data_IF_616182656456
#
_entry.id   IF_616182656456
#
_cell.length_a   1.000
_cell.length_b   1.000
_cell.length_c   1.000
_cell.angle_alpha   90.00
_cell.angle_beta   90.00
_cell.angle_gamma   90.00
#
_symmetry.space_group_name_H-M   'P 1'
#
loop_
_entity.id
_entity.type
_entity.pdbx_description
1 polymer ?
#
# COMPACT_ATOMS: atom_id res chain seq x y z
N UNK A 1 -46.58 -49.21 46.87
CA UNK A 1 -46.57 -47.28 46.79
C UNK A 1 -45.28 -47.01 47.23
N UNK A 2 -44.94 -45.76 46.44
CA UNK A 2 -43.49 -45.58 46.12
C UNK A 2 -42.58 -45.56 45.27
N UNK A 3 -42.64 -45.09 44.16
CA UNK A 3 -42.51 -44.38 42.90
C UNK A 3 -40.75 -43.38 42.90
N UNK A 4 -39.61 -44.12 42.23
CA UNK A 4 -38.57 -43.12 42.26
C UNK A 4 -38.17 -43.00 40.85
N UNK A 5 -38.20 -42.07 40.05
CA UNK A 5 -38.09 -41.64 38.61
C UNK A 5 -36.52 -41.21 38.88
N UNK A 6 -35.72 -41.44 38.66
CA UNK A 6 -34.32 -40.63 38.68
C UNK A 6 -34.26 -40.37 37.01
N UNK A 7 -34.46 -38.99 36.41
CA UNK A 7 -34.49 -38.03 35.40
C UNK A 7 -33.07 -37.65 35.80
N UNK A 8 -31.77 -38.07 34.75
CA UNK A 8 -30.80 -37.73 34.69
C UNK A 8 -30.41 -37.20 33.59
N UNK A 9 -30.63 -35.47 33.52
CA UNK A 9 -30.40 -34.05 33.19
C UNK A 9 -29.09 -33.94 32.94
N UNK A 10 -28.52 -33.56 31.39
CA UNK A 10 -26.82 -33.84 30.93
C UNK A 10 -26.47 -32.26 31.48
N UNK A 11 -25.14 -32.43 31.22
CA UNK A 11 -24.13 -31.34 30.90
C UNK A 11 -23.14 -31.40 30.07
N UNK A 12 -23.71 -31.43 28.60
CA UNK A 12 -22.65 -31.33 27.29
C UNK A 12 -22.25 -30.16 27.10
N UNK A 13 -21.22 -29.81 27.63
CA UNK A 13 -20.49 -28.17 27.87
C UNK A 13 -19.35 -28.34 26.11
N UNK A 14 -20.43 -27.78 25.33
CA UNK A 14 -19.77 -27.30 24.11
C UNK A 14 -18.98 -25.82 24.66
N UNK A 15 -17.43 -26.66 24.92
CA UNK A 15 -16.38 -25.72 24.57
C UNK A 15 -15.94 -25.03 22.92
N UNK A 16 -17.05 -24.19 22.33
CA UNK A 16 -16.92 -23.63 21.61
C UNK A 16 -15.62 -22.81 21.60
N UNK A 17 -14.33 -23.02 21.49
CA UNK A 17 -13.17 -22.76 21.40
C UNK A 17 -13.20 -21.62 20.55
N UNK A 18 -13.05 -19.74 20.08
CA UNK A 18 -13.44 -19.38 19.22
C UNK A 18 -12.74 -19.59 18.44
N UNK A 19 -13.53 -19.80 17.19
CA UNK A 19 -12.41 -19.99 15.92
C UNK A 19 -11.17 -18.63 15.50
N UNK A 20 -10.02 -19.08 15.91
CA UNK A 20 -8.93 -18.02 15.37
C UNK A 20 -9.19 -17.91 13.92
N UNK A 21 -10.26 -17.03 13.44
CA UNK A 21 -10.23 -16.69 12.03
C UNK A 21 -9.05 -16.47 11.29
N UNK A 22 -8.16 -17.12 10.81
CA UNK A 22 -7.12 -17.51 10.46
C UNK A 22 -7.79 -16.10 8.75
N UNK A 23 -7.86 -14.65 9.04
CA UNK A 23 -8.16 -13.53 8.31
C UNK A 23 -7.24 -13.43 7.56
N UNK A 24 -7.56 -14.35 6.14
CA UNK A 24 -6.47 -13.98 5.06
C UNK A 24 -6.80 -12.79 4.48
N UNK A 25 -5.71 -12.44 3.52
CA UNK A 25 -5.90 -11.01 2.55
C UNK A 25 -7.13 -10.69 2.43
N UNK A 26 -7.50 -9.68 2.61
CA UNK A 26 -8.66 -8.65 1.87
C UNK A 26 -9.11 -9.06 0.72
N UNK A 27 -8.48 -8.62 -0.11
CA UNK A 27 -7.99 -8.73 -1.64
C UNK A 27 -6.55 -9.40 -2.16
N UNK A 28 -7.00 -10.02 -3.67
CA UNK A 28 -5.79 -10.31 -4.54
C UNK A 28 -4.55 -10.05 -4.40
N UNK A 29 -4.45 -8.88 -3.94
CA UNK A 29 -3.12 -8.53 -3.47
C UNK A 29 -2.38 -9.38 -2.72
N UNK A 30 -2.65 -9.86 -1.92
CA UNK A 30 -2.50 -11.09 -1.06
C UNK A 30 -1.90 -10.32 0.39
N UNK A 31 -1.76 -9.31 0.60
CA UNK A 31 -1.11 -8.66 1.45
C UNK A 31 -1.98 -7.32 2.36
N UNK A 32 -2.92 -6.77 1.93
CA UNK A 32 -3.71 -5.97 2.62
C UNK A 32 -5.03 -6.55 3.92
N UNK A 33 -4.41 -6.60 5.18
CA UNK A 33 -5.84 -6.96 6.11
C UNK A 33 -5.08 -8.62 6.40
N UNK A 34 -3.73 -8.87 6.63
CA UNK A 34 -3.05 -9.84 6.91
C UNK A 34 -2.51 -9.26 8.52
N UNK A 35 -2.71 -9.91 9.26
CA UNK A 35 -1.89 -9.68 11.08
C UNK A 35 -0.02 -9.85 10.67
N UNK A 36 0.26 -9.03 10.99
CA UNK A 36 1.73 -8.94 11.22
C UNK A 36 2.00 -10.34 11.20
N UNK A 37 1.84 -11.23 12.18
CA UNK A 37 2.27 -12.50 12.61
C UNK A 37 1.72 -13.16 11.34
N UNK A 38 0.95 -12.78 10.63
CA UNK A 38 0.53 -13.82 9.14
C UNK A 38 1.81 -13.53 7.83
N UNK A 39 1.70 -12.03 7.68
CA UNK A 39 3.05 -11.71 6.80
C UNK A 39 4.43 -12.01 7.14
N UNK A 40 5.01 -12.27 8.26
CA UNK A 40 5.96 -12.91 8.82
C UNK A 40 5.74 -14.40 8.08
N UNK A 41 4.76 -14.86 8.70
CA UNK A 41 4.62 -16.47 8.02
C UNK A 41 4.47 -16.61 6.93
N UNK A 42 4.40 -15.57 5.63
CA UNK A 42 4.61 -15.36 4.59
C UNK A 42 5.50 -15.19 3.73
N UNK A 43 6.14 -14.44 4.55
CA UNK A 43 7.40 -13.58 3.65
C UNK A 43 8.75 -14.02 4.67
N UNK A 44 8.68 -14.23 5.74
CA UNK A 44 9.61 -14.67 7.08
C UNK A 44 10.05 -13.50 7.61
N UNK A 45 11.02 -12.99 8.61
CA UNK A 45 11.40 -12.02 9.41
C UNK A 45 11.82 -11.33 8.31
N UNK A 46 11.45 -9.73 8.89
CA UNK A 46 11.53 -8.85 7.81
C UNK A 46 13.65 -8.48 8.18
N UNK A 47 13.78 -8.24 6.83
CA UNK A 47 14.94 -7.34 6.84
C UNK A 47 15.42 -6.18 8.04
N UNK A 48 14.45 -5.18 7.60
CA UNK A 48 14.05 -4.15 8.77
C UNK A 48 13.58 -3.98 9.21
N UNK A 49 13.45 -3.09 10.36
CA UNK A 49 11.80 -2.43 10.78
C UNK A 49 12.25 -0.46 10.52
N UNK A 50 11.17 -0.30 9.66
CA UNK A 50 11.21 1.44 9.50
C UNK A 50 10.58 1.57 10.70
N UNK A 51 10.58 2.72 11.30
CA UNK A 51 10.27 4.04 11.95
C UNK A 51 9.76 5.29 11.43
N UNK A 52 8.80 5.79 11.86
CA UNK A 52 8.44 6.70 11.32
C UNK A 52 8.81 8.03 12.09
N UNK A 53 9.30 9.35 12.14
CA UNK A 53 9.81 10.23 13.14
C UNK A 53 8.26 11.68 12.64
N UNK A 54 7.54 11.75 13.19
CA UNK A 54 6.54 13.05 12.82
C UNK A 54 6.14 13.20 11.12
N UNK A 55 5.30 14.43 11.48
CA UNK A 55 4.68 14.70 10.06
C UNK A 55 5.88 14.77 8.27
N UNK A 56 6.88 14.92 8.80
CA UNK A 56 7.96 14.70 7.55
C UNK A 56 8.49 13.51 7.67
N UNK A 57 8.37 12.86 6.10
CA UNK A 57 8.39 11.28 5.89
C UNK A 57 10.05 11.07 5.92
N UNK A 58 10.11 11.06 7.46
CA UNK A 58 11.97 11.21 7.83
C UNK A 58 11.94 9.17 7.94
N UNK A 59 12.45 8.54 7.63
CA UNK A 59 12.30 7.27 8.04
C UNK A 59 13.33 6.84 9.05
N UNK A 60 13.75 5.92 9.61
CA UNK A 60 14.87 5.34 10.33
C UNK A 60 14.59 4.30 10.34
N UNK A 61 15.55 3.14 9.67
CA UNK A 61 15.90 1.82 9.61
C UNK A 61 16.77 1.11 10.71
N UNK A 62 16.08 0.18 11.61
CA UNK A 62 17.06 -0.56 12.59
C UNK A 62 17.20 -2.03 12.05
N UNK A 63 17.63 -2.73 12.89
CA UNK A 63 17.26 -4.27 12.54
C UNK A 63 16.57 -4.86 13.29
N UNK A 64 15.70 -6.27 12.33
CA UNK A 64 15.27 -6.80 12.74
C UNK A 64 15.05 -7.22 14.87
N UNK A 65 16.60 -7.63 15.24
CA UNK A 65 16.51 -8.03 16.21
C UNK A 65 17.00 -6.99 17.14
N UNK A 66 17.41 -5.60 16.45
CA UNK A 66 17.62 -4.17 18.08
C UNK A 66 16.21 -3.98 18.21
N UNK A 67 15.36 -4.27 17.08
CA UNK A 67 13.81 -3.90 16.91
C UNK A 67 12.73 -4.73 17.89
N UNK A 68 13.07 -5.86 17.97
CA UNK A 68 12.25 -6.83 18.62
C UNK A 68 12.80 -6.51 20.19
N UNK A 69 14.10 -6.73 20.60
CA UNK A 69 15.17 -6.97 21.65
C UNK A 69 15.16 -5.66 22.46
N UNK A 70 14.84 -4.13 21.90
CA UNK A 70 14.83 -3.45 22.62
C UNK A 70 14.19 -1.65 21.86
N UNK A 71 14.28 -1.80 20.28
CA UNK A 71 13.32 -0.32 20.66
C UNK A 71 11.85 -0.42 20.60
N UNK A 72 11.21 -1.42 20.34
CA UNK A 72 10.08 -1.34 20.33
C UNK A 72 9.36 -1.24 21.62
N UNK A 73 10.03 -1.34 22.79
CA UNK A 73 9.56 -1.09 24.16
C UNK A 73 10.09 0.29 24.95
N UNK A 74 11.13 1.15 24.20
CA UNK A 74 11.50 1.93 24.18
C UNK A 74 10.97 3.13 23.77
N UNK A 75 10.70 2.93 22.25
CA UNK A 75 10.37 4.53 21.74
C UNK A 75 8.57 4.40 21.75
N UNK A 76 8.14 4.89 22.58
CA UNK A 76 6.42 5.29 22.89
C UNK A 76 6.01 5.40 21.53
N UNK A 77 5.12 4.67 21.68
CA UNK A 77 4.22 4.42 20.47
C UNK A 77 4.52 3.71 19.19
N UNK A 78 5.35 3.66 19.09
CA UNK A 78 6.36 3.14 17.63
C UNK A 78 5.36 1.64 17.44
N UNK A 79 5.12 1.62 16.09
CA UNK A 79 4.72 -0.03 15.69
C UNK A 79 5.92 -0.23 14.72
N UNK A 80 6.30 0.25 14.44
CA UNK A 80 7.65 -0.59 13.12
C UNK A 80 6.88 -0.81 12.05
N UNK A 81 7.53 -0.40 10.80
CA UNK A 81 7.12 -1.05 9.73
C UNK A 81 7.93 -2.01 9.34
N UNK A 82 7.32 -3.12 8.99
CA UNK A 82 8.52 -4.34 8.21
C UNK A 82 8.80 -4.11 7.45
N UNK A 83 10.49 -4.38 6.60
CA UNK A 83 10.24 -3.94 5.25
C UNK A 83 11.43 -5.20 4.85
N UNK A 84 10.77 -5.57 3.86
CA UNK A 84 11.48 -6.55 2.74
C UNK A 84 12.05 -5.65 1.64
N UNK A 85 13.38 -6.71 1.03
CA UNK A 85 14.07 -5.71 0.24
C UNK A 85 14.20 -7.27 -0.79
N UNK A 86 14.39 -6.80 -1.90
CA UNK A 86 14.07 -7.93 -3.41
C UNK A 86 15.15 -7.34 -4.65
N UNK A 87 15.74 -8.04 -4.67
CA UNK A 87 16.13 -7.69 -6.45
C UNK A 87 15.28 -7.92 -7.96
N UNK A 88 14.27 -7.44 -8.48
CA UNK A 88 13.55 -7.97 -9.62
C UNK A 88 14.33 -6.57 -10.56
N UNK A 89 14.35 -7.80 -11.76
CA UNK A 89 15.20 -7.28 -13.09
C UNK A 89 15.88 -6.03 -13.13
N UNK A 90 17.11 -6.42 -12.34
CA UNK A 90 18.52 -5.99 -11.80
C UNK A 90 18.16 -4.32 -11.08
N UNK A 91 16.50 -4.40 -10.61
CA UNK A 91 16.10 -3.27 -9.87
C UNK A 91 15.89 -3.50 -8.51
N UNK A 92 16.15 -2.84 -7.35
CA UNK A 92 16.14 -3.00 -5.79
C UNK A 92 15.02 -2.69 -5.47
N UNK A 93 13.94 -3.31 -5.11
CA UNK A 93 12.61 -3.05 -4.60
C UNK A 93 11.82 -3.31 -3.28
N UNK A 94 11.98 -1.95 -2.87
CA UNK A 94 11.48 -2.05 -0.93
C UNK A 94 10.39 -2.14 -0.65
N UNK A 95 9.50 -3.10 -0.13
CA UNK A 95 8.52 -3.17 0.20
C UNK A 95 8.32 -2.99 2.19
N UNK A 96 7.30 -2.13 2.23
CA UNK A 96 7.48 -1.54 3.79
C UNK A 96 6.05 -1.39 4.23
N UNK A 97 5.35 -2.40 4.78
CA UNK A 97 4.12 -2.67 5.39
C UNK A 97 3.59 -1.82 6.69
N UNK A 98 2.85 -1.07 6.18
CA UNK A 98 2.09 0.28 7.17
C UNK A 98 0.98 -1.07 8.11
N UNK A 99 0.99 -0.14 9.18
CA UNK A 99 -0.48 -1.28 9.98
C UNK A 99 -0.91 -0.24 10.67
N UNK A 100 -2.50 -0.69 10.57
CA UNK A 100 -3.70 -0.26 11.83
C UNK A 100 -3.37 -1.04 13.00
N UNK A 101 -3.83 -0.59 13.75
CA UNK A 101 -3.92 -0.98 15.13
C UNK A 101 -5.49 -1.56 15.40
N UNK A 102 -5.22 -2.72 16.24
CA UNK A 102 -6.78 -3.37 16.48
C UNK A 102 -7.00 -3.87 17.39
N UNK A 103 -7.78 -3.07 18.41
CA UNK A 103 -8.05 -3.57 19.56
C UNK A 103 -8.71 -4.59 19.81
N UNK A 104 -7.90 -5.56 20.78
CA UNK A 104 -8.32 -6.58 21.05
C UNK A 104 -9.19 -7.00 22.47
N UNK A 105 -10.13 -7.19 22.35
CA UNK A 105 -11.20 -7.56 24.12
C UNK A 105 -9.97 -8.52 25.03
N UNK A 106 -9.68 -7.84 26.13
CA UNK A 106 -9.13 -8.17 27.18
C UNK A 106 -7.81 -8.09 27.25
N UNK A 107 -6.89 -7.42 26.37
CA UNK A 107 -5.64 -7.10 25.60
C UNK A 107 -5.15 -5.70 25.43
N UNK A 108 -3.94 -5.48 26.68
CA UNK A 108 -3.26 -4.40 25.98
C UNK A 108 -2.59 -3.90 24.71
N UNK A 109 -2.52 -4.88 24.36
CA UNK A 109 -1.66 -5.10 23.27
C UNK A 109 -2.54 -5.57 21.94
N UNK A 110 -2.28 -4.62 21.29
CA UNK A 110 -3.17 -4.20 19.90
C UNK A 110 -3.06 -4.97 18.47
N UNK A 111 -3.57 -5.47 17.69
CA UNK A 111 -3.52 -6.51 16.87
C UNK A 111 -2.89 -5.76 16.12
N UNK A 112 -1.77 -6.02 15.42
CA UNK A 112 -1.74 -5.41 13.85
C UNK A 112 -1.59 -6.03 12.74
N UNK A 113 -2.49 -4.91 11.67
CA UNK A 113 -3.23 -5.36 10.74
C UNK A 113 -2.39 -4.64 9.23
N UNK A 114 -1.88 -5.29 8.26
CA UNK A 114 -1.36 -4.51 7.20
C UNK A 114 -2.41 -3.95 6.44
N UNK A 115 -2.45 -2.25 6.96
CA UNK A 115 -3.23 -1.50 5.63
C UNK A 115 -2.47 -1.18 4.69
N UNK A 116 -1.54 -0.76 4.53
CA UNK A 116 -0.79 -0.29 3.57
C UNK A 116 0.65 -0.51 3.00
N UNK A 117 0.56 -1.06 1.83
CA UNK A 117 2.10 -1.60 0.93
C UNK A 117 2.93 -0.36 0.67
N UNK A 118 4.17 -0.02 0.86
CA UNK A 118 4.50 1.53 0.15
C UNK A 118 5.87 0.63 -0.70
N UNK A 119 5.54 0.89 -1.62
CA UNK A 119 6.79 -0.01 -2.58
C UNK A 119 7.59 0.74 -3.54
N UNK A 120 8.52 1.13 -2.92
CA UNK A 120 9.91 1.89 -3.66
C UNK A 120 10.82 1.31 -4.62
N UNK A 121 11.13 2.05 -5.90
CA UNK A 121 12.70 1.52 -6.51
C UNK A 121 14.03 1.88 -6.33
N UNK A 122 14.28 1.32 -5.66
CA UNK A 122 15.64 1.65 -5.71
C UNK A 122 16.67 2.11 -6.04
N UNK A 123 17.71 2.72 -6.28
CA UNK A 123 19.20 2.90 -7.11
C UNK A 123 20.51 2.99 -5.99
N UNK A 124 20.87 1.99 -6.84
CA UNK A 124 22.27 1.69 -5.46
C UNK A 124 23.26 3.12 -5.57
N UNK A 125 23.61 3.47 -4.62
CA UNK A 125 24.17 4.82 -3.90
C UNK A 125 25.53 4.10 -4.90
N UNK A 126 25.62 5.33 -5.81
CA UNK A 126 26.68 5.50 -6.99
C UNK A 126 28.41 5.47 -6.61
N UNK A 127 28.58 5.78 -5.39
CA UNK A 127 29.76 5.78 -4.73
C UNK A 127 29.78 4.42 -3.78
N UNK A 128 28.80 3.73 -3.01
CA UNK A 128 29.15 2.70 -2.46
C UNK A 128 28.68 1.42 -2.87
N UNK A 129 27.65 1.71 -3.86
CA UNK A 129 26.98 0.31 -4.25
C UNK A 129 25.58 -0.09 -3.92
N UNK A 130 25.76 1.02 -1.79
CA UNK A 130 24.47 0.32 -1.26
C UNK A 130 23.19 0.66 -1.25
N UNK A 131 22.52 0.39 -1.25
CA UNK A 131 20.76 0.56 -1.48
C UNK A 131 20.14 0.38 -0.09
N UNK A 132 20.76 0.69 0.92
CA UNK A 132 20.84 0.51 2.82
C UNK A 132 20.46 1.85 3.26
N UNK A 133 20.84 2.82 1.99
CA UNK A 133 20.87 4.61 2.99
C UNK A 133 19.81 5.27 2.95
N UNK A 134 19.95 5.75 4.04
CA UNK A 134 18.54 6.93 4.01
C UNK A 134 18.82 7.89 2.76
N UNK A 135 17.93 7.66 1.65
CA UNK A 135 18.15 8.36 0.28
C UNK A 135 19.01 7.31 -0.47
N UNK A 136 18.75 5.99 -0.96
CA UNK A 136 18.85 5.68 -2.15
C UNK A 136 17.76 6.72 -3.48
N UNK A 137 18.10 7.73 -3.94
CA UNK A 137 17.56 8.41 -5.16
C UNK A 137 16.49 7.51 -5.69
N UNK A 138 15.47 7.84 -5.87
CA UNK A 138 14.23 7.19 -5.88
C UNK A 138 14.14 6.92 -7.64
N UNK A 139 14.61 5.42 -7.94
CA UNK A 139 14.76 5.00 -8.73
C UNK A 139 13.16 5.27 -9.96
N UNK A 140 13.45 5.91 -11.04
CA UNK A 140 12.18 6.15 -12.15
C UNK A 140 11.73 5.21 -12.86
N UNK A 141 11.03 4.50 -12.98
CA UNK A 141 10.73 3.27 -13.43
C UNK A 141 9.79 3.28 -14.57
N UNK A 142 9.61 2.74 -15.79
CA UNK A 142 8.42 2.79 -16.63
C UNK A 142 6.97 2.28 -16.30
N UNK A 143 5.87 2.80 -16.50
CA UNK A 143 4.77 2.52 -15.84
C UNK A 143 4.62 0.98 -16.57
N UNK A 144 4.84 0.34 -17.57
CA UNK A 144 5.17 -0.73 -18.35
C UNK A 144 5.87 -2.05 -17.67
N UNK A 145 6.96 -1.17 -16.88
CA UNK A 145 7.80 -2.44 -16.19
C UNK A 145 6.77 -3.04 -14.30
N UNK A 146 6.19 -1.66 -14.01
CA UNK A 146 5.40 -2.15 -12.81
C UNK A 146 5.14 -3.06 -12.42
N UNK A 147 4.18 -4.15 -13.50
CA UNK A 147 3.80 -5.30 -13.13
C UNK A 147 4.96 -6.50 -12.96
N UNK A 148 5.65 -6.18 -13.50
CA UNK A 148 7.13 -7.24 -13.51
C UNK A 148 7.93 -7.19 -12.41
N UNK A 149 8.08 -5.55 -11.80
CA UNK A 149 8.75 -5.72 -10.75
C UNK A 149 7.70 -5.82 -9.53
N UNK A 150 6.78 -5.62 -9.68
CA UNK A 150 5.75 -5.55 -8.79
C UNK A 150 4.69 -6.98 -8.83
N UNK A 151 4.78 -8.29 -8.64
CA UNK A 151 3.61 -8.96 -8.79
C UNK A 151 2.46 -9.03 -8.34
N UNK A 152 1.66 -8.41 -7.08
CA UNK A 152 1.10 -7.86 -6.45
C UNK A 152 0.34 -6.92 -7.46
N UNK A 153 1.09 -5.55 -8.57
CA UNK A 153 -0.02 -4.70 -9.03
C UNK A 153 -0.03 -5.10 -10.39
N UNK A 154 -1.56 -5.45 -10.10
CA UNK A 154 -2.44 -5.91 -11.48
C UNK A 154 -3.48 -5.14 -11.94
N UNK A 155 -2.93 -3.66 -12.53
CA UNK A 155 -3.95 -3.26 -12.81
C UNK A 155 -5.03 -3.91 -14.09
N UNK A 156 -5.99 -3.06 -13.52
CA UNK A 156 -7.28 -3.72 -14.07
C UNK A 156 -7.09 -3.19 -15.73
N UNK A 157 -7.14 -3.90 -16.43
CA UNK A 157 -7.01 -3.44 -18.34
C UNK A 157 -8.96 -3.04 -18.54
N UNK A 158 -9.71 -3.23 -18.21
CA UNK A 158 -11.24 -2.68 -18.75
C UNK A 158 -10.96 -1.22 -18.42
N UNK A 159 -11.97 -0.60 -20.17
CA UNK A 159 -11.82 0.52 -20.51
C UNK A 159 -12.23 1.60 -19.47
N UNK A 160 -13.55 1.11 -18.47
CA UNK A 160 -14.19 2.11 -17.50
C UNK A 160 -13.69 1.26 -16.22
N UNK A 161 -12.53 1.20 -16.13
CA UNK A 161 -11.85 1.00 -14.76
C UNK A 161 -11.75 2.19 -14.13
N UNK A 162 -12.09 2.52 -12.65
CA UNK A 162 -11.87 3.98 -12.00
C UNK A 162 -10.44 4.58 -12.41
N UNK A 163 -10.16 5.51 -12.94
CA UNK A 163 -8.51 5.90 -12.80
C UNK A 163 -8.71 7.04 -12.72
N UNK A 164 -8.04 7.88 -11.47
CA UNK A 164 -8.11 9.42 -11.25
C UNK A 164 -6.79 9.76 -10.95
N UNK A 165 -6.39 11.13 -11.73
CA UNK A 165 -5.32 11.73 -11.23
C UNK A 165 -4.98 12.85 -10.29
N UNK A 166 -4.29 12.45 -9.19
CA UNK A 166 -4.38 13.74 -8.10
C UNK A 166 -3.07 14.73 -8.60
N UNK A 167 -2.94 15.57 -7.74
CA UNK A 167 -1.20 16.56 -7.43
C UNK A 167 -0.14 15.68 -7.60
N UNK A 168 -0.19 14.88 -6.50
CA UNK A 168 0.44 14.12 -6.05
C UNK A 168 0.98 12.27 -6.44
N UNK A 169 -0.27 12.20 -7.20
CA UNK A 169 -0.10 10.35 -7.65
C UNK A 169 -1.65 9.88 -8.29
N UNK A 170 -1.63 9.58 -9.22
CA UNK A 170 -2.48 8.14 -9.96
C UNK A 170 -3.07 7.30 -9.34
N UNK A 171 -4.26 7.30 -9.07
CA UNK A 171 -5.50 6.25 -8.39
C UNK A 171 -5.89 5.43 -9.61
N UNK A 172 -5.74 3.95 -8.98
CA UNK A 172 -6.78 2.60 -10.20
C UNK A 172 -7.10 2.12 -9.24
N UNK A 173 -8.29 2.06 -9.54
CA UNK A 173 -9.12 1.23 -8.57
C UNK A 173 -9.37 0.07 -8.82
N UNK A 174 -9.33 -1.20 -8.17
CA UNK A 174 -10.05 -2.50 -8.42
C UNK A 174 -11.69 -2.54 -8.59
N UNK A 175 -11.80 -3.37 -9.06
CA UNK A 175 -13.50 -3.79 -9.17
C UNK A 175 -13.98 -4.27 -8.10
N UNK A 176 -13.12 -5.10 -7.33
CA UNK A 176 -13.72 -5.87 -6.26
C UNK A 176 -13.00 -5.17 -5.03
N UNK A 177 -14.35 -4.97 -4.48
CA UNK A 177 -15.03 -4.17 -3.05
C UNK A 177 -14.89 -5.35 -1.77
N UNK A 178 -14.82 -5.02 -0.46
CA UNK A 178 -14.82 -5.95 1.10
C UNK A 178 -15.19 -4.88 1.80
N UNK A 179 -16.02 -5.62 2.68
CA UNK A 179 -16.75 -4.70 3.69
C UNK A 179 -15.44 -4.90 4.84
N UNK A 180 -15.10 -6.42 5.16
CA UNK A 180 -13.93 -6.16 5.67
C UNK A 180 -12.67 -5.18 6.21
N UNK A 181 -12.66 -4.62 4.83
CA UNK A 181 -11.88 -3.57 4.47
C UNK A 181 -12.06 -2.48 5.11
N UNK A 182 -12.92 -2.14 5.56
CA UNK A 182 -13.09 -0.89 6.57
C UNK A 182 -12.45 -1.31 8.10
N UNK A 183 -12.24 -2.49 8.51
CA UNK A 183 -11.05 -2.66 9.77
C UNK A 183 -10.27 -2.02 9.02
N UNK A 184 -9.38 -1.29 8.57
CA UNK A 184 -8.05 -0.11 7.94
C UNK A 184 -8.38 0.77 7.24
N UNK A 185 -9.85 1.19 7.48
CA UNK A 185 -10.52 2.59 7.76
C UNK A 185 -10.34 3.33 8.77
N UNK A 186 -10.23 4.51 8.71
CA UNK A 186 -10.43 5.67 9.94
C UNK A 186 -11.72 6.78 9.29
N UNK A 187 -11.98 6.62 8.27
CA UNK A 187 -12.75 7.55 7.96
C UNK A 187 -14.52 7.40 8.56
N UNK A 188 -15.10 8.54 9.46
CA UNK A 188 -16.42 8.52 10.25
C UNK A 188 -17.21 8.83 9.62
N UNK A 189 -18.20 8.14 9.66
CA UNK A 189 -19.41 8.20 8.39
C UNK A 189 -19.74 7.67 7.21
N UNK A 190 -19.05 6.68 7.14
CA UNK A 190 -18.52 6.46 5.65
C UNK A 190 -18.44 4.72 5.95
N UNK A 191 -19.14 4.10 6.60
CA UNK A 191 -19.30 2.90 6.69
C UNK A 191 -19.92 1.75 5.56
N UNK A 192 -20.52 2.77 5.14
CA UNK A 192 -21.59 2.26 4.14
C UNK A 192 -21.22 2.58 2.72
N UNK A 193 -19.76 3.26 3.11
CA UNK A 193 -19.17 3.76 1.27
C UNK A 193 -18.17 1.26 0.97
N UNK A 194 -18.32 1.71 -0.55
CA UNK A 194 -17.91 0.35 -1.03
C UNK A 194 -16.13 0.60 -1.16
N UNK A 195 -15.31 -0.23 -0.46
CA UNK A 195 -14.19 0.19 -0.29
C UNK A 195 -13.00 -1.14 -0.98
N UNK A 196 -12.51 -0.74 -2.32
CA UNK A 196 -11.71 -1.43 -3.08
C UNK A 196 -9.78 -1.57 -2.98
N UNK A 197 -9.54 -2.37 -3.37
CA UNK A 197 -7.91 -2.65 -4.02
C UNK A 197 -7.84 -1.10 -4.73
N UNK A 198 -6.58 -0.40 -4.18
CA UNK A 198 -6.12 0.55 -5.01
C UNK A 198 -4.84 0.48 -5.18
N UNK A 199 -4.24 1.16 -6.70
CA UNK A 199 -3.09 1.08 -6.68
C UNK A 199 -2.76 2.83 -7.03
N UNK A 200 -2.11 2.84 -6.18
CA UNK A 200 -1.76 4.69 -5.84
C UNK A 200 -0.08 4.71 -6.61
N UNK A 201 -0.28 5.05 -7.81
CA UNK A 201 1.50 5.86 -8.24
C UNK A 201 1.59 7.20 -8.27
N UNK A 202 3.26 6.96 -7.74
CA UNK A 202 3.77 8.37 -7.15
C UNK A 202 4.91 8.23 -8.17
N UNK A 203 5.18 9.90 -8.84
CA UNK A 203 6.64 10.11 -9.75
C UNK A 203 7.00 11.00 -8.93
N UNK A 204 8.09 11.46 -9.40
CA UNK A 204 9.47 12.78 -8.76
C UNK A 204 9.06 14.06 -9.97
N UNK A 205 8.20 14.11 -11.17
CA UNK A 205 8.28 14.52 -11.67
C UNK A 205 6.56 14.86 -11.99
N UNK A 206 5.47 15.74 -12.39
CA UNK A 206 4.24 15.63 -12.16
C UNK A 206 3.64 14.82 -13.80
N UNK A 207 2.97 14.46 -13.35
CA UNK A 207 2.18 13.80 -14.35
C UNK A 207 1.64 14.84 -15.78
N UNK A 208 2.35 14.22 -16.64
CA UNK A 208 1.80 14.89 -17.75
C UNK A 208 0.23 14.92 -17.94
N UNK A 209 -0.54 15.31 -18.68
CA UNK A 209 -1.91 15.94 -19.02
C UNK A 209 -2.85 14.81 -19.46
N UNK A 210 -1.90 13.58 -20.37
CA UNK A 210 -2.00 12.37 -20.59
C UNK A 210 -1.22 11.12 -20.12
N UNK A 211 -1.37 10.14 -19.90
CA UNK A 211 0.01 9.55 -18.96
C UNK A 211 -0.36 7.75 -20.31
N UNK A 212 0.43 7.57 -20.24
CA UNK A 212 0.62 6.37 -20.97
C UNK A 212 1.39 5.33 -20.53
N UNK A 213 1.92 4.27 -20.83
CA UNK A 213 2.98 3.56 -20.02
C UNK A 213 4.44 3.80 -20.34
N UNK A 214 5.00 4.64 -20.66
CA UNK A 214 6.56 4.91 -20.93
C UNK A 214 6.79 6.48 -19.81
N UNK A 215 5.31 6.57 -18.95
CA UNK A 215 5.76 7.75 -18.29
C UNK A 215 6.20 7.02 -16.82
N UNK A 216 7.09 7.75 -15.74
CA UNK A 216 7.94 6.68 -14.78
C UNK A 216 7.47 7.14 -13.69
N UNK A 217 7.33 6.36 -12.85
CA UNK A 217 6.98 6.14 -11.37
C UNK A 217 7.69 5.63 -10.43
N UNK A 218 8.16 6.25 -9.38
CA UNK A 218 9.09 5.66 -8.45
C UNK A 218 9.00 4.97 -7.08
N UNK A 219 8.01 5.02 -7.09
CA UNK A 219 6.74 4.90 -5.83
C UNK A 219 5.23 4.53 -6.07
N UNK A 220 4.85 3.07 -5.59
CA UNK A 220 3.79 1.93 -5.78
C UNK A 220 2.84 2.03 -4.26
N UNK A 221 2.11 2.58 -3.41
CA UNK A 221 1.45 2.12 -2.79
C UNK A 221 0.37 1.04 -2.91
N UNK A 222 0.62 -0.13 -2.53
CA UNK A 222 -1.22 -0.35 -2.71
C UNK A 222 -1.93 -0.52 -0.95
N UNK A 223 -3.31 0.05 -1.21
CA UNK A 223 -3.68 0.70 -0.19
C UNK A 223 -5.60 0.44 -0.55
N UNK A 224 -6.30 0.84 0.25
CA UNK A 224 -7.84 0.90 0.25
C UNK A 224 -8.28 2.32 -0.22
N UNK A 225 -9.31 1.98 -1.20
CA UNK A 225 -10.14 3.70 -1.10
C UNK A 225 -11.29 3.11 -1.99
N UNK A 226 -11.96 4.30 -1.74
CA UNK A 226 -14.07 4.37 -2.38
C UNK A 226 -13.85 4.93 -3.41
N UNK A 227 -14.35 4.94 -4.66
CA UNK A 227 -15.11 5.14 -5.56
C UNK A 227 -15.92 6.44 -5.12
N UNK A 228 -16.60 5.89 -4.38
CA UNK A 228 -17.34 6.90 -3.44
C UNK A 228 -17.33 7.74 -3.27
N UNK A 229 -16.28 7.71 -2.09
CA UNK A 229 -15.37 8.93 -1.26
C UNK A 229 -14.49 9.69 -2.40
N UNK A 230 -14.07 9.26 -3.21
CA UNK A 230 -12.93 9.90 -4.31
C UNK A 230 -14.22 11.04 -5.41
N UNK A 231 -15.22 10.51 -5.39
CA UNK A 231 -16.24 11.04 -6.31
C UNK A 231 -17.28 12.60 -5.19
N UNK A 232 -17.46 12.25 -4.36
CA UNK A 232 -18.04 12.70 -3.54
C UNK A 232 -17.25 13.89 -2.67
N UNK A 233 -15.98 13.75 -2.38
CA UNK A 233 -15.16 14.74 -1.04
C UNK A 233 -14.04 14.54 -2.13
N UNK A 234 -13.86 14.61 -3.04
CA UNK A 234 -12.30 14.60 -4.10
C UNK A 234 -12.09 15.25 -4.99
N UNK A 235 -13.59 15.75 -5.46
CA UNK A 235 -13.45 16.44 -6.84
C UNK A 235 -12.64 17.13 -7.13
N UNK A 236 -12.23 18.19 -6.45
CA UNK A 236 -11.45 19.58 -6.50
C UNK A 236 -9.82 19.39 -6.25
N UNK A 237 -9.62 17.64 -5.76
CA UNK A 237 -8.56 17.27 -6.10
C UNK A 237 -7.90 15.96 -6.49
N UNK A 238 -8.61 15.33 -7.55
CA UNK A 238 -8.84 14.22 -8.35
C UNK A 238 -9.49 14.72 -9.31
N UNK A 239 -9.20 14.58 -10.72
CA UNK A 239 -9.53 14.57 -11.82
C UNK A 239 -9.72 12.85 -12.81
N UNK A 240 -10.47 12.10 -13.26
CA UNK A 240 -10.97 11.18 -13.91
C UNK A 240 -10.05 11.56 -15.15
N UNK A 241 -9.81 10.52 -15.33
CA UNK A 241 -8.61 9.91 -16.51
C UNK A 241 -9.15 8.70 -17.16
N UNK A 242 -8.84 8.29 -18.58
CA UNK A 242 -8.32 7.02 -19.13
C UNK A 242 -8.26 6.54 -18.67
N UNK A 243 -7.82 5.26 -18.08
CA UNK A 243 -6.81 4.21 -17.17
C UNK A 243 -5.81 3.57 -18.38
N UNK A 244 -4.71 4.54 -18.33
CA UNK A 244 -3.37 3.96 -19.02
C UNK A 244 -2.85 2.97 -19.17
N UNK A 245 -3.30 1.37 -18.64
CA UNK A 245 -3.12 0.00 -19.18
C UNK A 245 -4.43 -0.29 -20.05
N UNK A 246 -5.39 0.19 -20.43
CA UNK A 246 -6.50 0.08 -20.99
C UNK A 246 -6.44 -0.11 -22.55
N UNK A 247 -7.22 -0.82 -23.18
CA UNK A 247 -7.29 -1.27 -24.72
C UNK A 247 -7.38 0.92 -25.46
N UNK A 248 -8.30 1.08 -24.94
CA UNK A 248 -8.47 2.80 -25.32
C UNK A 248 -7.50 3.45 -25.25
N UNK A 249 -6.52 3.15 -23.92
CA UNK A 249 -5.53 4.21 -23.83
C UNK A 249 -4.02 4.29 -24.85
N UNK A 250 -4.38 2.84 -25.02
CA UNK A 250 -3.19 2.19 -26.21
C UNK A 250 -3.53 2.98 -27.20
N UNK A 251 -4.65 2.91 -27.79
CA UNK A 251 -5.51 3.29 -29.08
C UNK A 251 -5.17 5.02 -29.58
N UNK A 252 -5.14 5.51 -28.51
CA UNK A 252 -4.55 6.64 -28.73
C UNK A 252 -3.54 7.39 -29.57
N UNK A 253 -3.47 8.80 -30.08
CA UNK A 253 -2.22 8.85 -31.00
C UNK A 253 -1.23 9.23 -29.72
N UNK A 254 -0.17 9.52 -30.11
CA UNK A 254 1.07 10.21 -29.24
C UNK A 254 0.63 11.72 -28.63
N UNK A 255 0.97 11.67 -27.56
CA UNK A 255 0.55 13.01 -27.07
C UNK A 255 1.52 14.10 -27.69
N UNK A 256 0.99 15.44 -28.09
CA UNK A 256 1.66 16.13 -29.00
C UNK A 256 2.67 17.01 -28.56
N UNK A 257 3.58 16.98 -29.11
CA UNK A 257 5.27 17.47 -28.69
C UNK A 257 4.72 19.00 -27.49
N UNK A 258 5.93 18.99 -26.62
CA UNK A 258 5.75 19.84 -25.86
C UNK A 258 6.35 21.37 -26.57
N UNK A 259 5.33 22.01 -26.49
CA UNK A 259 5.75 23.60 -27.07
C UNK A 259 7.53 23.75 -26.65
N UNK A 260 8.18 23.78 -27.41
CA UNK A 260 9.45 24.40 -27.28
C UNK A 260 9.82 25.72 -27.01
N UNK A 261 9.86 25.65 -25.69
CA UNK A 261 10.28 27.25 -25.13
C UNK A 261 11.62 27.63 -25.24
N UNK A 262 11.47 28.72 -26.58
CA UNK A 262 12.66 29.55 -26.46
C UNK A 262 12.99 30.35 -25.40
N UNK A 263 14.37 29.62 -25.09
CA UNK A 263 15.37 29.96 -23.43
C UNK A 263 15.65 31.38 -24.28
N UNK A 264 15.46 32.61 -23.58
CA UNK A 264 15.86 33.92 -23.73
C UNK A 264 17.14 33.54 -24.10
N UNK A 265 18.50 34.41 -24.87
CA UNK A 265 19.69 34.15 -24.67
C UNK A 265 19.81 35.42 -23.55
N UNK A 266 21.12 35.27 -22.96
CA UNK A 266 21.31 36.59 -21.68
C UNK A 266 21.93 37.40 -22.99
N UNK A 267 21.23 39.19 -22.77
CA UNK A 267 22.14 40.16 -23.68
C UNK A 267 23.22 40.60 -22.50
N UNK A 268 24.28 40.83 -23.18
CA UNK A 268 25.41 40.80 -22.15
C UNK A 268 25.63 42.64 -22.67
N UNK A 269 25.75 43.76 -21.61
CA UNK A 269 25.86 44.97 -22.03
C UNK A 269 26.88 45.11 -23.12
N UNK A 270 27.10 46.47 -24.12
CA UNK A 270 28.36 46.26 -25.00
C UNK A 270 29.32 47.09 -24.11
#
# INVERSE_FOLDING_TARGET
>A
MRSATLILAGFLTWIASPAVSLAGAFFSDGYLGLTQEELRAKLGPPHKIRDHSGALRVYKYYSYEEWENVLKDQIPGAVGEDVYMYVRDKTHVRYSFQYAKEEKPNSDTPALIVKLVDIEFLSPDPITGSVEGPVAVPLAVPLKDVPKLIPEFKPSLADDAPTYRSNLFIIMLQNETSKEALRLVKERNKEDYAWSLSYRLYAAEPFPPRITLNENVNRVEIAVDSLQLIRDHHKLTHEAMINPFSAKAASLPPPPEPPKKKIPLPRYAP
#
